data_IF_198290132507
#
_entry.id   IF_198290132507
#
_cell.length_a   1.000
_cell.length_b   1.000
_cell.length_c   1.000
_cell.angle_alpha   90.00
_cell.angle_beta   90.00
_cell.angle_gamma   90.00
#
_symmetry.space_group_name_H-M   'P 1'
#
loop_
_entity.id
_entity.type
_entity.pdbx_description
1 polymer ?
#
# COMPACT_ATOMS: atom_id res chain seq x y z
N UNK A 1 -2.38 -22.93 64.00
CA UNK A 1 -2.83 -22.93 62.95
C UNK A 1 -2.72 -21.17 62.55
N UNK A 2 -1.29 -21.14 61.63
CA UNK A 2 -0.36 -19.79 61.44
C UNK A 2 -1.05 -19.19 59.82
N UNK A 3 -1.02 -17.97 60.22
CA UNK A 3 -1.28 -17.15 59.28
C UNK A 3 -0.62 -17.59 57.61
N UNK A 4 -1.12 -16.45 56.65
CA UNK A 4 -0.60 -15.37 55.59
C UNK A 4 0.21 -16.61 54.38
N UNK A 5 0.79 -15.67 53.31
CA UNK A 5 0.08 -15.11 52.41
C UNK A 5 0.59 -15.09 50.56
N UNK A 6 0.81 -14.83 49.92
CA UNK A 6 1.44 -14.24 48.60
C UNK A 6 1.73 -15.05 47.63
N UNK A 7 1.18 -14.76 46.15
CA UNK A 7 1.69 -14.38 45.02
C UNK A 7 1.94 -15.62 43.77
N UNK A 8 0.59 -15.42 43.28
CA UNK A 8 0.81 -15.84 42.22
C UNK A 8 1.25 -15.27 41.24
N UNK A 9 2.61 -16.15 40.51
CA UNK A 9 3.34 -15.12 39.18
C UNK A 9 2.64 -16.22 38.51
N UNK A 10 1.75 -15.70 37.56
CA UNK A 10 1.30 -15.56 35.98
C UNK A 10 2.34 -15.29 35.33
N UNK A 11 3.76 -15.40 34.47
CA UNK A 11 4.67 -15.42 33.96
C UNK A 11 3.41 -15.44 32.63
N UNK A 12 2.73 -14.63 32.41
CA UNK A 12 2.41 -14.19 30.64
C UNK A 12 3.62 -13.79 29.89
N UNK A 13 3.92 -14.56 29.07
CA UNK A 13 4.44 -14.50 27.86
C UNK A 13 3.85 -15.03 26.87
N UNK A 14 3.58 -12.91 26.91
CA UNK A 14 2.87 -12.45 25.34
C UNK A 14 4.33 -12.09 25.23
N UNK A 15 4.86 -12.48 23.91
CA UNK A 15 5.78 -11.80 23.66
C UNK A 15 4.70 -11.20 21.90
N UNK A 16 4.74 -10.20 22.38
CA UNK A 16 4.43 -9.34 21.21
C UNK A 16 5.10 -9.61 20.15
N UNK A 17 5.03 -10.21 19.16
CA UNK A 17 5.27 -10.46 17.80
C UNK A 17 5.17 -8.74 17.33
N UNK A 18 5.85 -7.80 17.71
CA UNK A 18 6.08 -6.60 16.89
C UNK A 18 6.57 -6.72 15.58
N UNK A 19 5.57 -6.99 14.51
CA UNK A 19 5.75 -7.16 13.21
C UNK A 19 6.23 -6.72 12.30
N UNK A 20 7.48 -6.90 12.53
CA UNK A 20 8.21 -6.19 11.56
C UNK A 20 7.33 -5.49 10.26
N UNK A 21 6.49 -4.39 10.51
CA UNK A 21 5.98 -3.59 9.60
C UNK A 21 7.27 -3.44 8.33
N UNK A 22 7.18 -4.62 7.29
CA UNK A 22 7.96 -4.15 6.40
C UNK A 22 7.87 -2.75 5.51
N UNK A 23 8.67 -1.61 5.48
CA UNK A 23 8.63 -0.10 5.51
C UNK A 23 7.54 0.13 4.17
N UNK A 24 6.43 0.71 4.76
CA UNK A 24 5.49 0.64 2.94
C UNK A 24 6.84 1.74 1.83
N UNK A 25 6.50 0.73 0.47
CA UNK A 25 7.37 1.31 -0.25
C UNK A 25 6.79 2.28 -1.07
N UNK A 26 7.00 3.77 -0.69
CA UNK A 26 6.70 4.97 -1.02
C UNK A 26 7.34 5.44 -2.63
N UNK A 27 6.19 5.79 -3.08
CA UNK A 27 6.46 6.69 -4.68
C UNK A 27 6.24 8.26 -4.64
N UNK A 28 6.15 8.50 -5.72
CA UNK A 28 5.72 9.49 -6.26
C UNK A 28 5.19 9.78 -7.79
N UNK A 29 3.77 10.46 -7.66
CA UNK A 29 3.27 10.26 -9.22
C UNK A 29 4.21 11.52 -10.41
N UNK A 30 4.85 11.24 -11.00
CA UNK A 30 5.51 11.40 -12.05
C UNK A 30 4.30 12.04 -13.19
N UNK A 31 3.28 11.63 -12.98
CA UNK A 31 2.11 12.72 -14.31
C UNK A 31 0.67 12.42 -13.39
N UNK A 32 -0.12 13.28 -13.48
CA UNK A 32 -1.40 13.17 -13.26
C UNK A 32 -2.18 11.79 -14.00
N UNK A 33 -2.86 11.17 -13.36
CA UNK A 33 -3.45 9.81 -14.15
C UNK A 33 -4.43 9.15 -13.20
N UNK A 34 -5.49 8.44 -13.86
CA UNK A 34 -6.37 8.46 -12.99
C UNK A 34 -5.74 6.49 -12.98
N UNK A 35 -6.71 6.78 -11.68
CA UNK A 35 -6.18 4.91 -11.09
C UNK A 35 -6.84 4.18 -12.18
N UNK A 36 -6.84 2.72 -12.06
CA UNK A 36 -7.61 1.85 -12.53
C UNK A 36 -8.04 0.77 -11.26
N UNK A 37 -9.45 0.42 -11.83
CA UNK A 37 -10.01 -0.38 -10.47
C UNK A 37 -9.40 -1.71 -10.78
N UNK A 38 -9.39 -2.42 -11.62
CA UNK A 38 -8.52 -3.18 -12.33
C UNK A 38 -7.13 -3.55 -12.39
N UNK A 39 -6.60 -4.76 -12.47
CA UNK A 39 -4.90 -4.85 -13.15
C UNK A 39 -4.92 -5.18 -14.46
N UNK A 40 -5.93 -4.37 -15.53
CA UNK A 40 -6.10 -4.24 -16.74
C UNK A 40 -5.92 -3.19 -18.10
N UNK A 41 -5.80 -2.52 -18.69
CA UNK A 41 -5.76 -1.60 -19.55
C UNK A 41 -6.83 -1.49 -20.54
N UNK A 42 -7.77 -2.73 -20.62
CA UNK A 42 -8.76 -3.05 -21.35
C UNK A 42 -9.92 -2.74 -20.39
N UNK A 43 -11.12 -2.11 -20.90
CA UNK A 43 -12.00 -1.30 -20.57
C UNK A 43 -12.13 -0.49 -20.04
N UNK A 44 -13.20 -0.23 -19.61
CA UNK A 44 -14.15 1.69 -18.89
C UNK A 44 -13.44 1.65 -17.75
N UNK A 45 -12.05 0.49 -17.07
CA UNK A 45 -12.12 0.51 -15.36
C UNK A 45 -11.19 1.42 -15.31
N UNK A 46 -11.52 2.48 -15.31
CA UNK A 46 -11.25 4.12 -14.51
C UNK A 46 -12.08 4.53 -13.47
N UNK A 47 -11.43 4.49 -12.11
CA UNK A 47 -11.33 5.18 -10.56
C UNK A 47 -12.08 6.30 -10.69
N UNK A 48 -12.98 6.71 -9.87
CA UNK A 48 -13.74 8.41 -9.52
C UNK A 48 -12.69 9.20 -9.31
N UNK A 49 -11.05 8.73 -9.28
CA UNK A 49 -10.33 9.79 -8.97
C UNK A 49 -9.29 9.90 -9.70
N UNK A 50 -8.60 11.28 -9.84
CA UNK A 50 -7.15 11.52 -10.43
C UNK A 50 -6.31 11.98 -9.57
N UNK A 51 -5.81 11.15 -9.11
CA UNK A 51 -4.17 12.05 -7.82
C UNK A 51 -3.63 12.30 -9.50
N UNK A 52 -3.23 13.46 -8.97
CA UNK A 52 -1.90 14.65 -9.58
C UNK A 52 -0.47 14.14 -9.66
N UNK A 53 0.19 15.12 -10.97
CA UNK A 53 1.78 14.78 -10.41
C UNK A 53 2.12 15.35 -9.00
N UNK A 54 3.07 14.73 -8.49
CA UNK A 54 3.97 15.30 -7.39
C UNK A 54 2.92 14.43 -6.00
N UNK A 55 1.34 13.96 -5.93
CA UNK A 55 1.00 13.04 -5.25
C UNK A 55 2.27 11.80 -4.64
N UNK A 56 1.86 11.71 -3.66
CA UNK A 56 2.79 10.82 -3.07
C UNK A 56 1.77 9.16 -2.82
N UNK A 57 2.12 7.91 -2.76
CA UNK A 57 1.54 6.92 -2.98
C UNK A 57 2.36 5.33 -2.01
N UNK A 58 1.27 4.68 -1.61
CA UNK A 58 2.30 3.60 -0.75
C UNK A 58 2.05 2.41 -2.24
N UNK A 59 2.83 2.03 -2.39
CA UNK A 59 2.99 0.29 -2.84
C UNK A 59 2.41 -0.85 -2.40
N UNK A 60 1.24 -1.47 -2.68
CA UNK A 60 0.95 -2.47 -1.81
C UNK A 60 1.31 -3.24 -3.03
N UNK A 61 1.27 -3.55 -4.06
CA UNK A 61 1.65 -4.72 -4.53
C UNK A 61 2.13 -4.37 -6.02
N UNK A 62 2.67 -5.08 -7.02
CA UNK A 62 2.82 -4.99 -8.23
C UNK A 62 2.74 -6.42 -8.96
N UNK A 63 2.21 -6.33 -9.94
CA UNK A 63 1.85 -6.99 -11.18
C UNK A 63 2.61 -7.01 -12.68
N UNK A 64 3.04 -7.91 -13.03
CA UNK A 64 3.95 -7.78 -13.90
C UNK A 64 3.00 -8.25 -15.38
N UNK A 65 3.29 -8.37 -16.26
CA UNK A 65 2.81 -9.09 -17.21
C UNK A 65 1.19 -9.00 -17.24
N UNK A 66 0.62 -8.20 -17.28
CA UNK A 66 -0.99 -8.11 -17.24
C UNK A 66 -1.82 -8.07 -18.48
N UNK A 67 -2.55 -8.91 -18.93
CA UNK A 67 -3.39 -9.00 -20.07
C UNK A 67 -4.19 -7.59 -20.55
N UNK A 68 -3.55 -7.43 -21.59
CA UNK A 68 -3.89 -5.86 -22.57
C UNK A 68 -2.50 -4.82 -22.00
N UNK A 69 -2.23 -5.19 -21.15
CA UNK A 69 -1.18 -4.02 -20.91
C UNK A 69 -0.02 -4.77 -22.07
N UNK A 70 0.55 -3.39 -22.84
CA UNK A 70 1.80 -3.97 -23.79
C UNK A 70 3.16 -4.38 -22.93
N UNK A 71 3.21 -5.35 -22.28
CA UNK A 71 4.89 -5.64 -21.22
C UNK A 71 4.74 -4.99 -19.99
N UNK A 72 3.88 -3.80 -19.46
CA UNK A 72 3.93 -2.80 -18.31
C UNK A 72 3.58 -3.57 -17.19
N UNK A 73 4.10 -3.17 -16.19
CA UNK A 73 3.53 -3.71 -14.78
C UNK A 73 3.05 -2.65 -13.70
N UNK A 74 2.32 -3.00 -13.51
CA UNK A 74 0.72 -2.18 -12.89
C UNK A 74 0.96 -2.36 -11.34
N UNK A 75 1.67 -0.94 -10.69
CA UNK A 75 1.11 -1.18 -9.05
C UNK A 75 -0.10 -0.95 -8.50
N UNK A 76 -0.59 -1.54 -7.63
CA UNK A 76 -1.54 -1.37 -7.32
C UNK A 76 -1.44 -0.76 -5.66
N UNK A 77 -1.68 0.75 -5.49
CA UNK A 77 -1.30 1.68 -4.79
C UNK A 77 -2.37 2.70 -3.93
N UNK A 78 -1.87 2.98 -2.43
CA UNK A 78 -2.77 3.80 -1.79
C UNK A 78 -2.40 5.48 -2.23
N UNK A 79 -3.13 5.76 -2.42
CA UNK A 79 -2.84 7.45 -2.23
C UNK A 79 -2.99 8.22 -0.99
N UNK A 80 -1.21 8.87 -0.71
CA UNK A 80 -1.38 9.33 0.82
C UNK A 80 -1.21 10.46 0.81
N UNK A 81 -1.18 11.34 -0.44
CA UNK A 81 -1.44 12.63 -0.34
C UNK A 81 -2.52 13.46 -1.31
N UNK A 82 -2.54 14.91 -1.35
CA UNK A 82 -3.49 15.46 -2.51
C UNK A 82 -5.15 15.00 -2.33
N UNK A 83 -5.99 15.49 -3.46
CA UNK A 83 -7.26 15.27 -3.10
C UNK A 83 -8.04 14.09 -3.57
N UNK A 84 -7.44 13.19 -3.36
CA UNK A 84 -7.32 11.43 -3.59
C UNK A 84 -7.24 10.97 -2.72
N UNK A 85 -6.26 11.53 -1.51
CA UNK A 85 -6.10 10.61 0.02
C UNK A 85 -6.66 9.44 -0.10
N UNK A 86 -6.55 8.53 0.54
CA UNK A 86 -6.69 7.27 0.58
C UNK A 86 -7.28 5.94 -0.15
N UNK A 87 -7.57 6.94 -1.52
CA UNK A 87 -7.64 6.12 -2.53
C UNK A 87 -6.99 5.15 -2.71
N UNK A 88 -8.14 3.67 -3.38
CA UNK A 88 -7.12 2.38 -3.61
C UNK A 88 -7.23 2.32 -5.40
N UNK A 89 -5.84 2.20 -5.79
CA UNK A 89 -6.59 1.40 -7.28
C UNK A 89 -4.62 0.91 -7.68
N UNK A 90 -5.34 1.10 -9.06
CA UNK A 90 -3.92 0.30 -10.22
C UNK A 90 -3.42 1.56 -10.97
N UNK A 91 -2.05 1.71 -11.29
CA UNK A 91 -1.63 2.66 -12.21
C UNK A 91 0.12 1.60 -12.74
N UNK A 92 0.57 2.12 -13.29
CA UNK A 92 1.39 1.80 -14.05
C UNK A 92 2.46 2.44 -13.84
N UNK A 93 4.00 1.17 -13.82
CA UNK A 93 4.87 1.26 -12.77
C UNK A 93 5.86 2.52 -13.52
N UNK A 94 6.00 3.02 -14.57
CA UNK A 94 6.23 4.09 -15.77
C UNK A 94 6.15 5.89 -14.82
N UNK A 95 5.00 5.47 -14.44
CA UNK A 95 4.54 6.71 -13.42
C UNK A 95 4.86 7.00 -12.24
N UNK A 96 5.97 5.79 -11.72
CA UNK A 96 6.03 5.96 -10.09
C UNK A 96 7.62 6.36 -10.48
N UNK A 97 7.96 7.02 -9.42
CA UNK A 97 9.27 7.95 -8.78
C UNK A 97 9.37 7.30 -7.79
N UNK A 98 9.91 6.03 -7.64
CA UNK A 98 10.30 6.03 -6.05
C UNK A 98 11.02 6.50 -5.18
N UNK A 99 10.46 6.72 -3.74
CA UNK A 99 11.16 7.82 -3.00
C UNK A 99 12.12 6.85 -2.03
N UNK A 100 13.09 7.62 -1.86
CA UNK A 100 14.26 7.02 -1.81
C UNK A 100 13.92 6.45 0.22
N UNK A 101 14.27 5.60 0.51
CA UNK A 101 13.99 5.34 2.18
C UNK A 101 15.24 6.45 2.93
#
# INVERSE_FOLDING_TARGET
>A
MQQANFIAIVLALSCSLAGAQTPERMAKLTESNVLLREATIEGDAMHACQPLKGDTVAILEIKNNTPGATGIALAHVRVMSGHCQGQIGWIGMPRLEALAR
#
